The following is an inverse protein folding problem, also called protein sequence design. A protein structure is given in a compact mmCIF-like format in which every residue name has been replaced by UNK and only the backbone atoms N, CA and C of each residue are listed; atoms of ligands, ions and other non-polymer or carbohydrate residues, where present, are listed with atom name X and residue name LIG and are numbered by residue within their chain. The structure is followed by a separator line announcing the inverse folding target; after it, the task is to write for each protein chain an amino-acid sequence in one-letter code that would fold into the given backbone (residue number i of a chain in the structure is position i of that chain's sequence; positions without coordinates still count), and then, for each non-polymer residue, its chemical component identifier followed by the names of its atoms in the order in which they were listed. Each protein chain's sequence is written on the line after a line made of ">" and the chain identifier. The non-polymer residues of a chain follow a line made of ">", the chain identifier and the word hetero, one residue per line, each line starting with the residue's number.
data_IF_521917494745
#
_entry.id   IF_521917494745
#
_cell.length_a   1.000
_cell.length_b   1.000
_cell.length_c   1.000
_cell.angle_alpha   90.00
_cell.angle_beta   90.00
_cell.angle_gamma   90.00
#
_symmetry.space_group_name_H-M   'P 1'
#
loop_
_entity.id
_entity.type
_entity.pdbx_description
1 polymer ?
#
# COMPACT_ATOMS: atom_id res chain seq x y z
N UNK A 1 -23.76 -9.57 14.56
CA UNK A 1 -22.94 -9.07 15.65
C UNK A 1 -21.38 -9.38 15.90
N UNK A 2 -20.97 -10.34 15.81
CA UNK A 2 -19.27 -10.50 15.82
C UNK A 2 -18.49 -9.95 14.88
N UNK A 3 -19.26 -10.04 13.70
CA UNK A 3 -18.56 -9.65 12.47
C UNK A 3 -18.65 -7.82 12.22
N UNK A 4 -19.40 -7.32 13.01
CA UNK A 4 -19.86 -5.88 12.95
C UNK A 4 -18.67 -5.45 14.11
N UNK A 5 -18.44 -6.21 15.60
CA UNK A 5 -17.53 -5.63 16.27
C UNK A 5 -16.29 -5.99 16.10
N UNK A 6 -15.89 -6.83 15.40
CA UNK A 6 -13.96 -7.15 14.85
C UNK A 6 -14.36 -6.18 13.77
N UNK A 7 -15.08 -5.93 13.05
CA UNK A 7 -14.86 -4.19 12.41
C UNK A 7 -14.27 -2.94 12.73
N UNK A 8 -15.38 -2.72 14.09
CA UNK A 8 -14.98 -1.48 15.05
C UNK A 8 -13.68 -1.42 15.75
N UNK A 9 -12.99 -2.83 16.01
CA UNK A 9 -12.17 -3.20 16.68
C UNK A 9 -11.23 -2.36 15.72
N UNK A 10 -11.03 -3.01 14.72
CA UNK A 10 -10.23 -2.94 13.57
C UNK A 10 -10.27 -1.73 13.44
N UNK A 11 -11.27 -0.62 13.08
CA UNK A 11 -11.11 0.59 12.49
C UNK A 11 -10.70 1.60 13.60
N UNK A 12 -10.78 1.34 15.22
CA UNK A 12 -9.98 1.87 16.26
C UNK A 12 -8.45 1.67 16.34
N UNK A 13 -8.17 1.06 15.94
CA UNK A 13 -7.33 0.17 15.61
C UNK A 13 -5.82 1.25 14.94
N UNK A 14 -7.08 0.99 13.56
CA UNK A 14 -6.04 2.16 12.41
C UNK A 14 -6.09 3.60 12.87
N UNK A 15 -7.29 4.27 13.62
CA UNK A 15 -7.96 5.31 13.76
C UNK A 15 -6.48 5.60 15.00
N UNK A 16 -6.32 4.88 15.66
CA UNK A 16 -5.01 4.89 16.63
C UNK A 16 -3.88 4.66 16.43
N UNK A 17 -3.20 4.51 15.27
CA UNK A 17 -2.34 4.12 14.47
C UNK A 17 -2.23 5.42 13.63
N UNK A 18 -2.71 5.83 13.16
CA UNK A 18 -2.93 7.13 12.14
C UNK A 18 -2.57 8.34 13.38
N UNK A 19 -3.06 8.39 14.50
CA UNK A 19 -2.96 9.12 15.62
C UNK A 19 -1.22 9.34 15.88
N UNK A 20 -0.92 8.36 16.26
CA UNK A 20 0.45 7.61 16.82
C UNK A 20 1.80 8.21 15.42
N UNK A 21 1.69 7.78 13.98
CA UNK A 21 1.82 8.30 13.09
C UNK A 21 2.17 9.73 13.16
N UNK A 22 1.15 10.43 13.42
CA UNK A 22 1.12 12.12 13.73
C UNK A 22 2.02 12.69 14.39
N UNK A 23 2.14 12.12 15.93
CA UNK A 23 2.88 12.27 16.84
C UNK A 23 4.35 12.12 17.00
N UNK A 24 5.00 11.12 16.16
CA UNK A 24 6.21 10.46 16.34
C UNK A 24 6.98 11.45 15.53
N UNK A 25 8.29 11.56 16.55
CA UNK A 25 9.28 12.29 15.26
C UNK A 25 9.70 11.02 15.03
N UNK A 26 10.15 11.38 13.32
CA UNK A 26 11.34 10.73 12.49
C UNK A 26 12.25 10.46 13.02
N UNK A 27 12.65 9.44 12.43
CA UNK A 27 14.16 8.25 12.93
C UNK A 27 14.39 8.22 12.07
N UNK A 28 15.11 8.87 10.90
CA UNK A 28 15.38 8.78 9.74
C UNK A 28 16.48 7.64 9.70
N UNK A 29 17.18 6.66 8.58
CA UNK A 29 18.09 5.64 8.97
C UNK A 29 18.15 5.12 7.32
N UNK A 30 19.37 5.22 6.91
CA UNK A 30 19.80 4.40 6.16
C UNK A 30 19.26 2.74 5.70
N UNK A 31 18.16 2.97 4.23
CA UNK A 31 17.39 1.84 4.71
C UNK A 31 17.00 0.69 3.29
N UNK A 32 17.45 -0.56 2.88
CA UNK A 32 16.73 -1.44 2.06
C UNK A 32 15.06 -1.98 1.79
N UNK A 33 14.22 -0.90 0.67
CA UNK A 33 12.87 -0.57 0.62
C UNK A 33 12.57 -1.90 -0.03
N UNK A 34 13.39 -2.76 -0.38
CA UNK A 34 13.57 -4.21 -1.42
C UNK A 34 13.49 -5.03 -0.31
N UNK A 35 14.15 -5.34 0.68
CA UNK A 35 14.05 -6.01 1.34
C UNK A 35 12.62 -6.01 2.78
N UNK A 36 12.24 -4.94 2.78
CA UNK A 36 11.19 -4.44 3.24
C UNK A 36 9.98 -5.36 2.50
N UNK A 37 10.08 -5.26 1.22
CA UNK A 37 9.16 -5.44 0.30
C UNK A 37 9.08 -7.10 0.12
N UNK A 38 10.30 -7.60 -0.05
CA UNK A 38 10.64 -9.35 0.14
C UNK A 38 10.12 -9.66 1.44
N UNK A 39 10.26 -8.93 2.64
CA UNK A 39 9.67 -9.68 3.96
C UNK A 39 8.11 -9.86 4.08
N UNK A 40 7.61 -8.37 3.60
CA UNK A 40 6.15 -8.65 2.80
C UNK A 40 5.24 -9.69 2.20
N UNK A 41 6.08 -9.45 1.09
CA UNK A 41 5.65 -10.40 -0.14
C UNK A 41 6.20 -12.08 0.50
N UNK A 42 6.68 -12.15 1.36
CA UNK A 42 6.89 -13.49 1.38
C UNK A 42 5.61 -13.48 2.54
N UNK A 43 5.54 -12.98 3.30
CA UNK A 43 4.25 -13.15 4.50
C UNK A 43 2.82 -13.09 4.30
N UNK A 44 2.83 -12.38 2.92
CA UNK A 44 1.46 -12.85 2.12
C UNK A 44 1.34 -13.62 1.39
N UNK A 45 2.41 -14.47 1.25
CA UNK A 45 2.46 -16.09 0.19
C UNK A 45 2.04 -16.96 1.42
N UNK A 46 2.79 -16.76 2.29
CA UNK A 46 2.73 -18.01 3.22
C UNK A 46 1.56 -17.64 4.16
N UNK A 47 0.58 -16.31 4.01
CA UNK A 47 -0.85 -16.48 4.29
C UNK A 47 -1.91 -17.74 3.30
N UNK A 48 -1.84 -17.28 2.40
CA UNK A 48 -2.20 -18.01 1.15
C UNK A 48 -1.13 -18.93 0.28
N UNK A 49 -0.52 -20.19 0.57
CA UNK A 49 0.23 -20.97 -0.23
C UNK A 49 -0.05 -21.41 -1.75
N UNK A 50 -1.35 -21.83 -1.59
CA UNK A 50 -1.92 -22.09 -3.22
C UNK A 50 -2.27 -20.82 -4.05
N UNK A 51 -2.22 -19.83 -3.59
CA UNK A 51 -2.15 -18.63 -4.64
C UNK A 51 -0.83 -18.30 -5.40
N UNK A 52 -1.26 -18.04 -6.85
CA UNK A 52 -0.70 -18.04 -7.75
C UNK A 52 0.01 -16.65 -7.91
N UNK A 53 1.31 -16.36 -7.27
CA UNK A 53 1.43 -15.34 -7.52
C UNK A 53 2.94 -14.96 -7.49
N UNK A 54 3.26 -13.80 -8.82
CA UNK A 54 4.41 -13.11 -9.02
C UNK A 54 4.34 -11.87 -8.49
N UNK A 55 6.05 -12.06 -7.51
CA UNK A 55 6.45 -10.92 -7.17
C UNK A 55 7.59 -10.61 -8.03
N UNK A 56 7.60 -8.88 -8.49
CA UNK A 56 8.74 -8.44 -9.80
C UNK A 56 9.04 -7.30 -8.41
N UNK A 57 10.39 -7.74 -8.03
CA UNK A 57 10.89 -6.73 -7.01
C UNK A 57 12.10 -6.44 -7.31
N UNK A 58 12.77 -4.81 -7.88
CA UNK A 58 13.64 -3.87 -8.15
C UNK A 58 14.73 -4.28 -7.33
N UNK A 59 15.69 -4.93 -6.67
CA UNK A 59 16.79 -5.37 -5.76
C UNK A 59 17.31 -3.76 -4.91
N UNK A 60 17.93 -3.55 -4.28
CA UNK A 60 18.83 -2.31 -3.32
C UNK A 60 18.02 -1.43 -4.23
N UNK A 61 16.95 -1.01 -4.00
CA UNK A 61 16.15 0.47 -3.57
C UNK A 61 17.01 0.98 -2.67
N UNK A 62 17.43 1.48 -1.77
CA UNK A 62 18.25 2.08 -0.83
C UNK A 62 17.73 3.58 -0.65
N UNK A 63 17.12 4.13 0.56
CA UNK A 63 16.80 5.22 0.98
C UNK A 63 17.00 6.15 2.04
N UNK A 64 17.18 6.94 2.69
CA UNK A 64 16.87 7.45 3.79
C UNK A 64 15.27 7.92 4.32
N UNK A 65 15.04 7.43 5.45
CA UNK A 65 14.03 7.06 6.46
C UNK A 65 13.16 6.70 7.46
N UNK A 66 12.34 6.94 7.77
CA UNK A 66 11.62 6.01 9.33
C UNK A 66 11.60 4.13 9.02
N UNK A 67 12.52 3.32 9.37
CA UNK A 67 12.37 2.01 8.86
C UNK A 67 10.81 1.53 9.40
N UNK A 68 9.91 2.25 10.54
CA UNK A 68 8.78 1.72 11.26
C UNK A 68 7.92 1.89 10.12
N UNK A 69 7.76 3.46 9.96
CA UNK A 69 7.00 3.87 9.10
C UNK A 69 6.94 3.62 7.55
N UNK A 70 8.00 3.34 6.92
CA UNK A 70 8.07 3.06 5.87
C UNK A 70 7.54 1.69 5.52
N UNK A 71 7.77 0.93 6.64
CA UNK A 71 7.07 -0.76 6.53
C UNK A 71 5.53 -0.76 6.50
N UNK A 72 5.25 0.50 7.15
CA UNK A 72 3.21 0.84 7.27
C UNK A 72 3.06 1.18 5.92
N UNK A 73 3.73 2.03 4.93
CA UNK A 73 3.50 2.10 3.30
C UNK A 73 3.43 1.41 2.94
N UNK A 74 4.31 0.35 3.03
CA UNK A 74 4.85 -0.67 1.97
C UNK A 74 4.29 -1.80 2.32
N UNK A 75 3.74 -2.14 3.55
CA UNK A 75 2.38 -3.57 3.89
C UNK A 75 0.91 -2.83 3.62
N UNK A 76 0.89 -1.54 3.82
CA UNK A 76 -0.96 -1.27 3.36
C UNK A 76 -0.51 -0.93 2.05
N UNK A 77 0.49 -0.64 0.90
CA UNK A 77 0.63 -0.61 -0.62
C UNK A 77 0.58 -2.27 -1.16
N UNK A 78 1.04 -3.01 -0.41
CA UNK A 78 1.15 -4.82 -0.99
C UNK A 78 0.21 -5.67 -0.58
N UNK A 79 -0.42 -5.19 0.59
CA UNK A 79 -1.47 -5.80 0.67
C UNK A 79 -3.22 -5.50 -0.02
N UNK A 80 -3.09 -4.01 -0.01
CA UNK A 80 -3.92 -3.50 -0.80
C UNK A 80 -3.48 -4.27 -2.28
N UNK A 81 -2.52 -4.36 -3.29
CA UNK A 81 -2.31 -4.96 -4.30
C UNK A 81 -2.52 -6.63 -4.44
N UNK A 82 -2.38 -7.23 -3.29
CA UNK A 82 -3.25 -8.33 -2.84
C UNK A 82 -4.39 -8.81 -2.91
N UNK A 83 -5.28 -7.83 -2.04
CA UNK A 83 -6.19 -7.89 -1.94
C UNK A 83 -7.11 -7.72 -3.16
N UNK A 84 -6.68 -6.52 -4.24
CA UNK A 84 -7.24 -6.20 -5.13
C UNK A 84 -7.17 -7.33 -6.53
N UNK A 85 -5.95 -8.05 -6.27
CA UNK A 85 -5.98 -8.89 -7.51
C UNK A 85 -6.31 -10.19 -7.02
N UNK A 86 -7.21 -10.55 -6.03
CA UNK A 86 -7.77 -11.93 -5.52
C UNK A 86 -8.68 -12.70 -6.01
N UNK A 87 -9.01 -11.97 -7.44
CA UNK A 87 -9.83 -12.17 -8.98
C UNK A 87 -9.21 -13.01 -10.06
N UNK A 88 -7.61 -12.32 -9.63
CA UNK A 88 -7.18 -12.83 -10.85
C UNK A 88 -6.63 -14.20 -10.94
N UNK A 89 -6.50 -14.99 -11.70
CA UNK A 89 -5.87 -16.17 -12.29
C UNK A 89 -4.17 -16.60 -11.94
N UNK A 90 -3.85 -15.68 -12.40
CA UNK A 90 -2.32 -14.77 -12.27
C UNK A 90 -2.26 -13.18 -11.62
N UNK A 91 -1.99 -13.58 -10.69
CA UNK A 91 -1.44 -12.41 -9.54
C UNK A 91 0.00 -11.75 -10.66
N UNK A 92 0.55 -10.90 -10.68
CA UNK A 92 1.48 -9.89 -10.95
C UNK A 92 1.60 -8.59 -9.93
N UNK A 93 2.40 -7.96 -8.79
CA UNK A 93 2.74 -7.37 -8.23
C UNK A 93 4.14 -6.78 -8.69
N UNK A 94 4.30 -5.73 -8.49
CA UNK A 94 5.95 -5.02 -9.36
C UNK A 94 6.13 -3.95 -8.14
N UNK A 95 7.42 -3.83 -7.60
CA UNK A 95 7.59 -2.93 -6.77
C UNK A 95 8.82 -2.74 -7.48
N UNK A 96 9.11 -1.39 -7.87
CA UNK A 96 10.22 -0.99 -8.63
C UNK A 96 10.33 0.78 -8.27
N UNK A 97 11.85 1.27 -9.01
CA UNK A 97 11.77 2.44 -9.27
C UNK A 97 11.83 3.13 -10.60
N UNK A 98 10.89 3.75 -11.05
CA UNK A 98 10.78 4.88 -12.11
C UNK A 98 12.21 5.34 -12.79
N UNK A 99 12.12 4.79 -13.63
CA UNK A 99 13.29 5.21 -14.64
C UNK A 99 13.54 6.71 -15.19
N UNK A 100 14.56 7.66 -15.03
CA UNK A 100 14.52 8.24 -15.82
C UNK A 100 13.49 9.58 -15.09
N UNK A 101 12.87 9.66 -13.92
CA UNK A 101 12.31 10.67 -13.30
C UNK A 101 12.64 11.59 -12.77
N UNK A 102 12.41 12.58 -12.92
CA UNK A 102 13.25 13.90 -12.36
C UNK A 102 13.22 13.65 -10.85
N UNK A 103 12.43 13.00 -10.25
CA UNK A 103 12.40 13.06 -8.16
C UNK A 103 12.25 11.69 -8.72
N UNK A 104 13.23 11.40 -7.51
CA UNK A 104 12.94 9.65 -7.39
C UNK A 104 11.71 9.30 -6.75
N UNK A 105 11.10 8.56 -7.91
CA UNK A 105 10.06 7.75 -7.73
C UNK A 105 9.89 6.39 -7.57
N UNK A 106 9.47 5.90 -6.64
CA UNK A 106 9.03 4.52 -6.58
C UNK A 106 7.82 3.92 -6.96
N UNK A 107 7.43 2.51 -7.15
CA UNK A 107 6.00 2.21 -7.14
C UNK A 107 5.84 0.76 -6.60
N UNK A 108 4.91 0.51 -6.60
CA UNK A 108 3.57 -0.47 -6.25
C UNK A 108 2.83 -0.53 -7.49
N UNK A 109 2.98 -1.65 -8.02
CA UNK A 109 2.01 -2.01 -9.17
C UNK A 109 1.12 -3.53 -9.18
N UNK A 110 0.06 -3.76 -9.44
CA UNK A 110 -1.23 -4.59 -9.57
C UNK A 110 -1.69 -5.14 -10.62
N UNK A 111 -1.98 -6.23 -11.15
CA UNK A 111 -2.77 -6.51 -12.09
C UNK A 111 -3.97 -6.45 -11.82
N UNK A 112 -4.92 -6.39 -10.97
CA UNK A 112 -5.70 -6.26 -10.13
C UNK A 112 -7.29 -5.69 -10.75
N UNK A 113 -8.26 -5.27 -10.08
CA UNK A 113 -9.50 -4.80 -10.70
C UNK A 113 -9.40 -3.05 -11.05
N UNK A 114 -8.68 -2.75 -10.67
CA UNK A 114 -8.18 -1.10 -10.71
C UNK A 114 -9.16 -0.44 -10.49
N UNK A 115 -9.48 0.55 -10.85
CA UNK A 115 -10.68 2.37 -10.56
C UNK A 115 -11.03 2.77 -11.60
N UNK A 116 -11.73 3.41 -11.91
CA UNK A 116 -11.93 4.81 -12.50
C UNK A 116 -11.37 6.13 -12.05
N UNK A 117 -10.31 6.74 -12.64
CA UNK A 117 -9.57 7.55 -12.33
C UNK A 117 -10.42 9.03 -11.83
N UNK A 118 -11.77 9.21 -12.13
CA UNK A 118 -12.46 9.96 -11.59
C UNK A 118 -12.95 10.29 -10.29
N UNK A 119 -12.07 9.22 -9.77
CA UNK A 119 -12.36 8.37 -8.31
C UNK A 119 -11.14 9.14 -7.58
N UNK A 120 -10.16 9.32 -8.18
CA UNK A 120 -8.54 8.85 -7.22
C UNK A 120 -8.30 10.29 -6.50
N UNK A 121 -8.90 11.48 -6.56
CA UNK A 121 -8.55 12.21 -5.43
C UNK A 121 -10.16 11.79 -3.97
N UNK A 122 -10.49 10.74 -3.87
CA UNK A 122 -10.92 10.45 -3.10
C UNK A 122 -9.96 9.49 -2.18
N UNK A 123 -9.43 8.95 -2.90
CA UNK A 123 -8.43 7.59 -2.51
C UNK A 123 -7.87 7.62 -0.94
N UNK A 124 -7.04 8.74 -1.02
CA UNK A 124 -6.32 8.87 0.37
C UNK A 124 -7.24 9.52 1.42
N UNK A 125 -8.53 9.60 1.23
CA UNK A 125 -9.58 10.09 2.14
C UNK A 125 -9.90 9.47 3.39
N UNK A 126 -9.98 9.19 4.87
CA UNK A 126 -10.53 8.76 5.64
C UNK A 126 -11.69 8.18 5.61
N UNK A 127 -11.90 6.38 5.73
CA UNK A 127 -13.36 5.87 5.47
C UNK A 127 -13.34 6.21 4.27
N UNK A 128 -13.17 6.72 3.05
CA UNK A 128 -13.05 5.94 1.01
C UNK A 128 -13.08 5.06 1.20
N UNK A 129 -13.74 4.41 -0.06
CA UNK A 129 -13.51 3.07 -0.57
C UNK A 129 -13.88 3.25 -1.93
N UNK A 130 -13.37 2.88 -3.15
CA UNK A 130 -13.96 2.64 -3.99
C UNK A 130 -14.32 0.79 -4.57
N UNK A 131 -14.53 0.25 -3.92
CA UNK A 131 -15.01 -0.91 -4.15
C UNK A 131 -15.73 -1.22 -2.84
N UNK A 132 -16.94 -2.21 -3.17
CA UNK A 132 -18.14 -2.66 -1.69
C UNK A 132 -17.01 -3.36 -0.97
N UNK A 133 -17.80 -3.01 0.24
CA UNK A 133 -17.32 -4.22 1.42
C UNK A 133 -17.38 -5.46 0.78
N UNK A 134 -18.29 -6.03 0.10
CA UNK A 134 -18.86 -7.52 -0.06
C UNK A 134 -17.53 -8.17 -1.35
N UNK A 135 -16.94 -6.79 -2.00
CA UNK A 135 -15.73 -7.69 -2.73
C UNK A 135 -14.94 -7.48 -2.14
N UNK A 136 -13.82 -6.17 -1.40
CA UNK A 136 -13.01 -6.18 -1.25
C UNK A 136 -12.83 -5.98 0.33
N UNK A 137 -12.89 -6.83 1.32
CA UNK A 137 -12.33 -5.98 3.17
C UNK A 137 -11.04 -4.88 2.82
N UNK A 138 -12.07 -4.25 4.18
CA UNK A 138 -11.02 -3.03 4.46
C UNK A 138 -11.78 -2.03 4.93
N UNK A 139 -10.70 -0.96 5.67
CA UNK A 139 -11.75 0.10 6.66
C UNK A 139 -11.52 1.21 5.82
N UNK A 140 -11.06 1.49 4.87
CA UNK A 140 -10.92 2.68 4.38
C UNK A 140 -9.97 3.89 5.20
N UNK A 141 -8.88 3.44 5.76
CA UNK A 141 -7.99 4.45 6.91
C UNK A 141 -6.70 4.08 6.18
N UNK A 142 -6.35 3.05 5.92
CA UNK A 142 -4.86 2.56 5.04
C UNK A 142 -3.92 3.56 4.01
N UNK A 143 -5.08 4.04 3.15
CA UNK A 143 -4.11 4.86 2.16
C UNK A 143 -4.22 6.43 2.79
N UNK A 144 -4.74 6.47 3.67
CA UNK A 144 -4.96 8.15 4.11
C UNK A 144 -3.60 7.67 5.54
N UNK A 145 -3.36 6.65 6.08
CA UNK A 145 -1.72 6.50 6.48
C UNK A 145 -0.85 6.47 6.08
N UNK A 146 -1.11 5.79 4.45
CA UNK A 146 0.11 5.82 3.41
C UNK A 146 0.63 7.61 3.27
N UNK A 147 -0.56 8.42 3.15
CA UNK A 147 -0.56 9.63 2.73
C UNK A 147 0.22 10.30 3.78
N UNK A 148 -0.20 10.51 5.05
CA UNK A 148 0.41 10.83 6.01
C UNK A 148 1.72 10.87 6.45
N UNK A 149 1.95 9.23 6.24
CA UNK A 149 3.31 8.89 6.26
C UNK A 149 4.83 9.39 5.46
N UNK A 150 3.88 9.36 3.82
CA UNK A 150 4.98 9.90 3.24
C UNK A 150 5.01 11.83 3.04
N UNK A 151 3.95 12.33 3.33
CA UNK A 151 4.06 13.48 3.73
C UNK A 151 5.03 14.20 4.68
N UNK A 152 5.13 13.35 6.11
CA UNK A 152 6.08 13.45 7.22
C UNK A 152 6.87 13.18 6.39
N UNK A 153 7.49 12.56 5.66
CA UNK A 153 9.21 12.16 5.05
C UNK A 153 9.11 13.41 3.81
N UNK A 154 8.34 14.40 3.60
CA UNK A 154 8.13 15.48 2.37
C UNK A 154 8.42 14.96 1.23
N UNK A 155 7.94 13.87 0.94
CA UNK A 155 7.24 13.21 -0.41
C UNK A 155 5.72 13.30 -0.80
N UNK A 156 5.37 12.78 -1.62
CA UNK A 156 4.09 12.37 -1.77
C UNK A 156 3.85 11.41 -2.38
N UNK A 157 2.00 11.34 -2.79
CA UNK A 157 1.77 9.59 -3.24
C UNK A 157 0.17 9.82 -4.26
N UNK A 158 0.83 9.28 -5.56
CA UNK A 158 -0.46 9.32 -6.07
C UNK A 158 -0.77 8.27 -6.90
N UNK A 159 -1.73 7.94 -7.65
CA UNK A 159 -2.00 6.59 -8.39
C UNK A 159 -2.09 6.75 -9.47
N UNK A 160 -2.26 5.64 -10.88
CA UNK A 160 -2.84 5.47 -11.97
C UNK A 160 -3.39 4.28 -12.16
N UNK A 161 -4.50 4.36 -12.32
CA UNK A 161 -5.56 2.74 -13.08
C UNK A 161 -6.32 2.90 -13.75
N UNK A 162 -6.39 1.82 -14.43
CA UNK A 162 -7.98 1.57 -15.10
C UNK A 162 -8.91 0.51 -14.64
N UNK A 163 -10.07 0.70 -14.81
CA UNK A 163 -11.27 -0.61 -14.35
C UNK A 163 -10.29 -1.93 -15.47
N UNK A 164 -10.17 -2.93 -14.66
CA UNK A 164 -9.82 -4.20 -15.55
C UNK A 164 -8.53 -4.13 -15.82
N UNK A 165 -7.60 -3.36 -14.93
CA UNK A 165 -6.21 -3.05 -15.74
C UNK A 165 -5.21 -2.79 -14.95
N UNK A 166 -5.73 -3.21 -13.50
CA UNK A 166 -5.11 -3.00 -12.37
C UNK A 166 -4.58 -1.36 -11.71
N UNK A 167 -3.99 -1.47 -10.64
CA UNK A 167 -3.28 -0.02 -10.30
C UNK A 167 -2.30 0.05 -10.07
N UNK A 168 -1.38 1.22 -10.26
CA UNK A 168 -0.14 1.69 -9.80
C UNK A 168 -0.66 2.85 -8.87
N UNK A 169 0.76 2.43 -7.76
CA UNK A 169 0.99 3.56 -6.79
C UNK A 169 1.94 4.13 -7.24
N UNK A 170 2.56 5.50 -6.94
CA UNK A 170 3.44 6.24 -7.13
C UNK A 170 4.13 6.90 -5.76
N UNK A 171 5.24 7.07 -5.18
CA UNK A 171 5.74 7.47 -4.39
C UNK A 171 6.70 8.07 -3.84
N UNK A 172 7.15 8.90 -3.50
CA UNK A 172 8.62 9.79 -3.46
C UNK A 172 8.82 9.75 -1.13
N UNK A 173 9.69 10.36 -1.56
CA UNK A 173 10.32 10.47 -0.14
C UNK A 173 11.22 11.30 0.15
#
# INVERSE_FOLDING_TARGET
>A
VRAAAQRMAALIDDLLNLSRVTRTALQPKFINLSKIVEEIAQSLQESQPNRQVTFSITPDLMVEGDPRLLHIVLENLLSNAWKFTSKQEKTVIEFGQKAHAKERTFYVRDNGVGFDMAYADKLFGVFQRLHSISEFPGTGVGLATVQRIIAIHGGRIWAESAEGKGTTFYFTL
#
